data_IF_632964451601
#
_entry.id   IF_632964451601
#
_cell.length_a   1.000
_cell.length_b   1.000
_cell.length_c   1.000
_cell.angle_alpha   90.00
_cell.angle_beta   90.00
_cell.angle_gamma   90.00
#
_symmetry.space_group_name_H-M   'P 1'
#
loop_
_entity.id
_entity.type
_entity.pdbx_description
1 polymer ?
#
# COMPACT_ATOMS: atom_id res chain seq x y z
N UNK A 1 -8.83 -8.52 18.01
CA UNK A 1 -8.33 -9.24 16.96
C UNK A 1 -9.18 -8.41 16.02
N UNK A 2 -8.52 -7.76 14.71
CA UNK A 2 -9.58 -7.34 13.77
C UNK A 2 -9.80 -9.27 13.26
N UNK A 3 -11.31 -8.74 12.73
CA UNK A 3 -11.84 -9.88 12.20
C UNK A 3 -11.60 -9.69 10.35
N UNK A 4 -10.89 -9.92 10.37
CA UNK A 4 -10.68 -9.75 8.64
C UNK A 4 -11.47 -9.78 7.84
N UNK A 5 -12.87 -10.87 8.47
CA UNK A 5 -13.85 -11.50 7.95
C UNK A 5 -15.15 -9.61 7.27
N UNK A 6 -14.66 -9.19 8.26
CA UNK A 6 -15.49 -8.04 8.52
C UNK A 6 -15.15 -6.61 7.63
N UNK A 7 -13.71 -6.87 6.94
CA UNK A 7 -12.98 -5.85 5.52
C UNK A 7 -13.64 -5.67 4.71
N UNK A 8 -15.10 -4.70 4.65
CA UNK A 8 -15.66 -4.57 3.52
C UNK A 8 -15.29 -3.74 2.18
N UNK A 9 -13.92 -2.89 2.48
CA UNK A 9 -13.40 -1.86 1.77
C UNK A 9 -11.58 -1.90 1.78
N UNK A 10 -11.17 -1.77 1.22
CA UNK A 10 -9.61 -1.20 0.91
C UNK A 10 -10.13 0.14 0.31
N UNK A 11 -10.49 1.08 1.11
CA UNK A 11 -9.95 2.22 0.42
C UNK A 11 -8.87 3.32 0.66
N UNK A 12 -9.09 4.15 -0.32
CA UNK A 12 -7.95 4.84 -0.71
C UNK A 12 -7.00 5.21 0.77
N UNK A 13 -5.77 5.41 1.11
CA UNK A 13 -5.42 6.17 2.28
C UNK A 13 -5.35 7.54 1.87
N UNK A 14 -6.02 8.44 2.84
CA UNK A 14 -5.59 9.87 2.65
C UNK A 14 -4.17 9.58 2.54
N UNK A 15 -3.42 9.96 1.23
CA UNK A 15 -2.06 9.81 1.20
C UNK A 15 -1.44 10.56 2.34
N UNK A 16 -0.49 9.24 3.03
CA UNK A 16 0.97 9.79 4.34
C UNK A 16 1.81 9.05 3.81
N UNK A 17 2.92 9.68 2.62
CA UNK A 17 3.95 9.37 2.12
C UNK A 17 4.48 9.80 3.16
N UNK A 18 5.33 9.55 4.12
CA UNK A 18 5.77 9.99 5.35
C UNK A 18 6.87 11.49 5.02
N UNK A 19 6.74 11.97 3.65
CA UNK A 19 7.71 13.19 3.70
C UNK A 19 7.39 13.73 2.17
N UNK A 20 6.11 13.27 1.06
CA UNK A 20 6.47 14.17 -0.46
C UNK A 20 6.57 13.09 -1.17
N UNK A 21 6.68 14.19 -2.51
CA UNK A 21 6.94 12.87 -3.88
C UNK A 21 8.30 11.92 -3.56
N UNK A 22 8.35 10.86 -3.78
CA UNK A 22 9.46 9.53 -4.00
C UNK A 22 10.10 9.89 -5.04
N UNK A 23 11.40 10.33 -4.22
CA UNK A 23 12.30 10.69 -5.42
C UNK A 23 12.94 9.69 -6.17
N UNK A 24 13.63 9.59 -7.43
CA UNK A 24 14.49 8.18 -7.92
C UNK A 24 15.50 8.04 -6.99
N UNK A 25 15.73 6.46 -7.11
CA UNK A 25 16.80 6.17 -5.80
C UNK A 25 16.27 6.39 -4.08
N UNK A 26 15.35 7.16 -4.03
CA UNK A 26 14.58 7.20 -2.51
C UNK A 26 13.51 5.82 -2.27
N UNK A 27 13.73 5.03 -1.03
CA UNK A 27 12.65 4.69 -0.79
C UNK A 27 11.92 4.78 0.31
N UNK A 28 10.94 5.05 0.12
CA UNK A 28 9.53 6.01 1.09
C UNK A 28 8.66 5.00 1.21
N UNK A 29 8.02 4.93 2.56
CA UNK A 29 7.14 3.61 2.94
C UNK A 29 5.59 4.73 3.07
N UNK A 30 5.21 3.60 2.53
CA UNK A 30 3.44 3.50 2.54
C UNK A 30 2.42 3.18 3.06
N UNK A 31 1.74 3.71 3.47
CA UNK A 31 0.55 3.03 4.62
C UNK A 31 -0.63 3.46 4.08
N UNK A 32 -1.51 2.46 4.24
CA UNK A 32 -2.79 2.20 3.96
C UNK A 32 -3.74 2.45 5.09
N UNK A 33 -5.10 2.66 5.09
CA UNK A 33 -6.20 2.83 5.82
C UNK A 33 -7.41 2.05 5.30
N UNK A 34 -7.14 0.87 5.50
CA UNK A 34 -8.39 0.15 5.21
C UNK A 34 -9.88 0.05 6.21
N UNK A 35 -11.16 0.23 5.65
CA UNK A 35 -12.19 0.45 6.44
C UNK A 35 -13.09 -1.14 6.05
N UNK A 36 -13.02 -1.29 7.83
CA UNK A 36 -14.48 -2.72 8.22
C UNK A 36 -15.37 -1.79 8.81
N UNK A 37 -16.83 -2.01 7.80
CA UNK A 37 -18.42 -1.05 8.38
C UNK A 37 -18.26 0.08 8.66
N UNK A 38 -17.26 0.94 7.93
CA UNK A 38 -17.00 2.22 7.48
C UNK A 38 -16.39 2.55 8.70
N UNK A 39 -15.69 2.14 9.42
CA UNK A 39 -14.39 2.46 10.37
C UNK A 39 -12.99 1.96 9.84
N UNK A 40 -12.28 3.40 9.76
CA UNK A 40 -10.58 3.19 10.04
C UNK A 40 -10.45 1.89 10.30
N UNK A 41 -9.11 0.79 10.51
CA UNK A 41 -8.86 -0.11 11.32
C UNK A 41 -7.37 0.02 10.81
N UNK A 42 -6.21 -0.56 12.01
CA UNK A 42 -4.90 -0.41 11.58
C UNK A 42 -4.36 -1.66 10.98
N UNK A 43 -3.76 -1.40 9.87
CA UNK A 43 -3.38 -2.76 8.57
C UNK A 43 -2.06 -3.20 9.42
N UNK A 44 -1.63 -3.14 10.49
CA UNK A 44 -0.78 -3.33 11.00
C UNK A 44 -0.57 -5.11 11.88
N UNK A 45 -1.45 -5.26 11.59
CA UNK A 45 -2.29 -6.26 12.41
C UNK A 45 -3.02 -7.86 11.03
N UNK A 46 -2.75 -7.13 9.96
CA UNK A 46 -2.94 -8.05 9.04
C UNK A 46 -2.14 -8.20 7.87
N UNK A 47 -2.06 -9.34 7.22
CA UNK A 47 -1.09 -9.61 6.26
C UNK A 47 -1.71 -9.21 4.90
N UNK A 48 -0.54 -8.34 4.45
CA UNK A 48 -0.92 -7.75 3.06
C UNK A 48 0.29 -7.98 2.54
N UNK A 49 -0.13 -7.83 0.80
CA UNK A 49 0.84 -8.29 -0.26
C UNK A 49 0.76 -6.46 -0.43
N UNK A 50 2.25 -6.17 -1.16
CA UNK A 50 2.46 -4.67 -2.23
C UNK A 50 2.92 -5.54 -3.46
N UNK A 51 2.23 -5.18 -4.29
CA UNK A 51 3.06 -5.33 -5.60
C UNK A 51 2.95 -4.28 -6.88
N UNK A 52 4.03 -4.11 -7.04
CA UNK A 52 4.48 -2.94 -8.38
C UNK A 52 3.52 -3.50 -9.18
N UNK A 53 2.94 -2.81 -10.36
CA UNK A 53 2.54 -3.10 -11.84
C UNK A 53 3.24 -2.80 -12.49
N UNK A 54 4.37 -1.37 -12.10
CA UNK A 54 5.40 -0.66 -13.33
C UNK A 54 6.46 -0.85 -12.81
N UNK A 55 7.12 -2.17 -12.58
CA UNK A 55 8.63 -2.73 -11.87
C UNK A 55 9.71 -1.82 -12.53
N UNK A 56 9.38 -0.92 -13.89
CA UNK A 56 10.57 -0.35 -14.59
C UNK A 56 10.64 1.56 -14.03
N UNK A 57 9.40 1.87 -13.43
CA UNK A 57 9.41 3.26 -12.54
C UNK A 57 9.76 2.83 -10.98
N UNK A 58 9.27 1.69 -10.29
CA UNK A 58 8.95 1.77 -8.99
C UNK A 58 9.00 0.08 -8.28
N UNK A 59 9.92 -0.19 -7.21
CA UNK A 59 9.67 -1.31 -6.59
C UNK A 59 8.98 -1.33 -5.58
N UNK A 60 7.99 -2.46 -4.71
CA UNK A 60 8.13 -2.53 -4.07
C UNK A 60 8.34 -3.58 -2.81
N UNK A 61 8.19 -3.33 -1.70
CA UNK A 61 9.55 -3.76 -0.60
C UNK A 61 8.34 -4.14 0.62
N UNK A 62 7.45 -5.40 1.02
CA UNK A 62 7.05 -5.73 2.22
C UNK A 62 8.08 -5.13 3.70
N UNK A 63 7.48 -4.40 3.99
CA UNK A 63 8.42 -3.65 5.66
C UNK A 63 7.70 -4.85 6.70
N UNK A 64 7.99 -6.11 7.19
CA UNK A 64 7.08 -6.69 8.09
C UNK A 64 7.42 -6.21 9.63
N UNK A 65 8.13 -4.99 9.86
CA UNK A 65 8.37 -4.66 11.49
C UNK A 65 8.10 -3.46 11.15
N UNK A 66 7.48 -3.08 9.75
CA UNK A 66 6.40 -1.52 10.13
C UNK A 66 5.49 -1.94 9.16
N UNK A 67 4.39 -1.58 9.78
CA UNK A 67 2.57 -1.52 9.53
C UNK A 67 2.67 -0.96 8.16
N UNK A 68 3.54 -0.95 7.04
CA UNK A 68 3.58 -0.05 5.82
C UNK A 68 4.60 -1.14 5.24
N UNK A 69 4.79 -0.97 3.80
CA UNK A 69 4.95 -1.03 2.91
C UNK A 69 6.27 -0.25 2.24
N UNK A 70 7.60 -0.65 1.67
CA UNK A 70 8.85 0.52 0.96
C UNK A 70 8.31 0.91 -0.54
N UNK A 71 8.07 1.68 -0.97
CA UNK A 71 8.23 1.99 -2.40
C UNK A 71 9.70 2.97 -2.89
N UNK A 72 10.62 2.18 -3.70
CA UNK A 72 11.35 2.50 -3.87
C UNK A 72 11.31 2.85 -5.51
N UNK A 73 11.81 4.42 -5.29
CA UNK A 73 11.74 5.01 -7.21
C UNK A 73 13.13 4.17 -8.21
N UNK A 74 12.95 3.62 -8.74
CA UNK A 74 13.60 3.04 -10.17
C UNK A 74 14.18 4.05 -11.00
N UNK A 75 12.71 5.04 -11.54
CA UNK A 75 12.63 6.19 -12.30
C UNK A 75 11.37 7.43 -12.28
N UNK A 76 11.59 8.20 -12.98
CA UNK A 76 10.63 9.59 -12.62
C UNK A 76 9.32 9.14 -13.66
N UNK A 77 8.53 9.12 -13.24
CA UNK A 77 7.27 8.91 -13.64
C UNK A 77 5.89 8.62 -12.54
N UNK A 78 4.93 7.95 -13.12
CA UNK A 78 4.21 7.50 -11.95
C UNK A 78 3.89 6.03 -12.27
N UNK A 79 4.34 5.84 -10.94
CA UNK A 79 4.43 3.97 -10.61
C UNK A 79 3.02 3.72 -9.54
N UNK A 80 2.34 2.69 -10.77
CA UNK A 80 1.40 2.05 -10.13
C UNK A 80 1.55 0.12 -9.08
N UNK A 81 0.89 0.58 -8.35
CA UNK A 81 0.61 -1.07 -7.85
C UNK A 81 -0.16 -1.28 -6.79
N UNK A 82 -0.31 -2.70 -6.76
CA UNK A 82 -1.88 -3.41 -6.40
C UNK A 82 -1.67 -3.64 -4.60
N UNK A 83 -2.45 -3.70 -4.01
CA UNK A 83 -2.18 -4.04 -2.73
C UNK A 83 -3.23 -4.85 -2.69
N UNK A 84 -2.98 -6.10 -1.80
CA UNK A 84 -3.85 -7.17 -1.73
C UNK A 84 -3.43 -8.04 -0.40
N UNK A 85 -4.89 -8.05 0.18
CA UNK A 85 -5.37 -8.40 1.88
C UNK A 85 -6.44 -10.07 1.40
N UNK A 86 -5.15 -10.76 1.82
CA UNK A 86 -6.02 -11.73 0.91
C UNK A 86 -7.00 -12.66 2.07
N UNK A 87 -7.09 -12.52 3.59
CA UNK A 87 -8.02 -12.48 4.22
C UNK A 87 -9.03 -11.92 4.39
N UNK A 88 -9.43 -10.90 4.06
CA UNK A 88 -10.68 -9.84 3.69
C UNK A 88 -11.76 -10.39 3.17
N UNK A 89 -12.66 -9.89 3.42
CA UNK A 89 -13.86 -9.95 2.69
C UNK A 89 -14.43 -11.42 2.88
N UNK A 90 -14.75 -12.17 4.13
CA UNK A 90 -14.50 -13.24 4.82
C UNK A 90 -13.78 -14.07 3.52
N UNK A 91 -12.25 -14.02 3.37
CA UNK A 91 -11.58 -14.89 2.49
C UNK A 91 -11.64 -14.57 1.30
N UNK A 92 -12.48 -13.82 0.62
CA UNK A 92 -12.62 -13.55 -0.65
C UNK A 92 -11.21 -12.74 -1.32
N UNK A 93 -10.30 -12.56 -0.60
CA UNK A 93 -9.49 -11.26 -1.12
C UNK A 93 -9.63 -9.96 -1.01
N UNK A 94 -9.22 -8.81 -0.91
CA UNK A 94 -9.67 -7.61 -1.11
C UNK A 94 -8.34 -7.12 -2.04
N UNK A 95 -8.50 -6.17 -3.19
CA UNK A 95 -7.33 -5.84 -3.55
C UNK A 95 -7.81 -4.54 -3.79
N UNK A 96 -6.72 -3.51 -4.27
CA UNK A 96 -6.83 -2.29 -4.30
C UNK A 96 -5.90 -1.49 -5.31
N UNK A 97 -6.01 -0.71 -6.39
CA UNK A 97 -4.49 -0.07 -7.21
C UNK A 97 -4.68 1.11 -6.73
N UNK A 98 -3.25 1.37 -6.76
CA UNK A 98 -2.93 3.21 -6.69
C UNK A 98 -1.96 3.15 -7.34
N UNK A 99 -1.74 4.54 -7.07
CA UNK A 99 -0.17 5.15 -7.72
C UNK A 99 0.33 6.31 -7.00
N UNK A 100 1.16 6.43 -7.27
CA UNK A 100 2.25 7.27 -6.42
C UNK A 100 3.32 7.95 -7.73
N UNK A 101 3.60 9.36 -7.87
CA UNK A 101 4.36 9.96 -8.58
C UNK A 101 5.84 10.00 -8.18
N UNK A 102 6.85 9.51 -8.81
CA UNK A 102 8.15 9.13 -9.03
C UNK A 102 8.67 10.31 -9.55
N UNK A 103 9.61 11.92 -8.95
CA UNK A 103 10.11 12.83 -9.00
C UNK A 103 11.33 12.43 -9.06
N UNK A 104 11.98 13.60 -10.13
CA UNK A 104 13.53 13.33 -10.09
C UNK A 104 13.62 14.23 -9.13
N UNK A 105 15.32 13.60 -8.27
CA UNK A 105 16.24 14.68 -7.37
C UNK A 105 16.49 16.09 -7.35
#
# INVERSE_FOLDING_TARGET
MVDLAAIDGISEPEFALSDGPIEVGATDFAGVLPTAGGAPFCQAKVPFTATSTTPEICTTASAPDLDFFGITGVKAGTCEYTLTIEGAASGAGLSADFSVEIVEP
#
